data_IF_900543906590
#
_entry.id   IF_900543906590
#
_cell.length_a   1.000
_cell.length_b   1.000
_cell.length_c   1.000
_cell.angle_alpha   90.00
_cell.angle_beta   90.00
_cell.angle_gamma   90.00
#
_symmetry.space_group_name_H-M   'P 1'
#
loop_
_entity.id
_entity.type
_entity.pdbx_description
1 polymer ?
#
# COMPACT_ATOMS: atom_id res chain seq x y z
N UNK A 1 -20.99 -13.90 59.04
CA UNK A 1 -19.94 -12.71 58.91
C UNK A 1 -18.62 -13.85 58.31
N UNK A 2 -18.40 -14.01 56.94
CA UNK A 2 -17.58 -14.50 56.36
C UNK A 2 -16.38 -13.61 55.85
N UNK A 3 -15.41 -13.37 56.18
CA UNK A 3 -14.65 -13.01 55.42
C UNK A 3 -13.59 -13.15 54.74
N UNK A 4 -13.97 -11.90 53.60
CA UNK A 4 -13.29 -12.33 52.02
C UNK A 4 -12.32 -11.56 51.72
N UNK A 5 -11.22 -12.62 51.59
CA UNK A 5 -10.27 -11.92 51.75
C UNK A 5 -9.88 -11.12 49.96
N UNK A 6 -9.29 -10.44 50.57
CA UNK A 6 -8.98 -9.27 49.49
C UNK A 6 -7.99 -9.67 48.45
N UNK A 7 -7.37 -10.69 48.53
CA UNK A 7 -6.64 -11.50 47.74
C UNK A 7 -7.08 -12.28 46.29
N UNK A 8 -8.28 -12.93 46.76
CA UNK A 8 -9.42 -13.59 45.62
C UNK A 8 -10.03 -12.41 44.88
N UNK A 9 -10.21 -11.28 45.36
CA UNK A 9 -11.43 -10.33 44.40
C UNK A 9 -10.28 -9.80 43.47
N UNK A 10 -8.72 -9.65 44.18
CA UNK A 10 -7.90 -9.39 43.01
C UNK A 10 -7.79 -9.92 41.74
N UNK A 11 -7.84 -11.27 42.22
CA UNK A 11 -6.70 -12.13 41.40
C UNK A 11 -8.21 -12.54 40.58
N UNK A 12 -9.68 -12.37 40.79
CA UNK A 12 -10.64 -12.85 39.83
C UNK A 12 -10.81 -11.69 38.54
N UNK A 13 -10.58 -10.35 39.75
CA UNK A 13 -10.54 -8.81 38.71
C UNK A 13 -9.19 -9.36 37.36
N UNK A 14 -8.14 -9.68 37.90
CA UNK A 14 -6.91 -9.89 36.97
C UNK A 14 -7.42 -10.93 35.81
N UNK A 15 -7.92 -11.92 36.58
CA UNK A 15 -8.28 -12.91 35.28
C UNK A 15 -9.55 -13.24 34.84
N UNK A 16 -10.24 -11.63 34.68
CA UNK A 16 -11.14 -11.39 33.95
C UNK A 16 -11.29 -10.65 33.44
N UNK A 17 -9.71 -9.83 32.67
CA UNK A 17 -9.75 -9.00 31.88
C UNK A 17 -8.23 -8.86 30.90
N UNK A 18 -7.78 -9.66 30.28
CA UNK A 18 -7.44 -9.73 29.23
C UNK A 18 -7.38 -11.13 28.09
N UNK A 19 -9.05 -11.58 28.11
CA UNK A 19 -9.33 -13.11 27.46
C UNK A 19 -9.27 -11.90 25.86
N UNK A 20 -7.40 -12.02 25.26
CA UNK A 20 -6.76 -11.80 23.93
C UNK A 20 -7.31 -12.77 23.02
N UNK A 21 -8.85 -12.75 22.91
CA UNK A 21 -9.92 -13.77 21.90
C UNK A 21 -9.99 -12.40 21.34
N UNK A 22 -9.13 -11.82 20.63
CA UNK A 22 -9.11 -11.17 19.20
C UNK A 22 -8.85 -12.15 18.36
N UNK A 23 -9.75 -13.19 17.89
CA UNK A 23 -9.88 -14.13 16.92
C UNK A 23 -9.67 -12.98 15.78
N UNK A 24 -8.61 -13.43 15.05
CA UNK A 24 -8.41 -13.70 13.67
C UNK A 24 -9.14 -12.54 12.87
N UNK A 25 -9.36 -10.93 13.09
CA UNK A 25 -9.56 -9.68 12.25
C UNK A 25 -8.34 -9.99 11.45
N UNK A 26 -8.26 -10.57 10.43
CA UNK A 26 -7.11 -9.99 9.53
C UNK A 26 -6.88 -8.43 10.11
N UNK A 27 -5.76 -8.19 9.95
CA UNK A 27 -5.68 -6.48 10.79
C UNK A 27 -5.53 -6.54 8.84
N UNK A 28 -6.27 -6.05 8.20
CA UNK A 28 -6.33 -5.01 7.03
C UNK A 28 -5.65 -3.86 6.94
N UNK A 29 -4.29 -4.01 7.02
CA UNK A 29 -2.68 -3.39 6.93
C UNK A 29 -3.22 -2.43 6.32
N UNK A 30 -2.57 -0.45 6.59
CA UNK A 30 -2.19 -0.03 5.41
C UNK A 30 -1.52 -0.14 4.30
N UNK A 31 -1.84 -0.29 3.31
CA UNK A 31 -0.31 -0.41 1.90
C UNK A 31 0.76 0.11 2.45
N UNK A 32 1.92 -0.40 2.64
CA UNK A 32 3.30 0.31 2.86
C UNK A 32 3.98 0.02 1.76
N UNK A 33 3.78 1.69 1.55
CA UNK A 33 4.45 1.97 0.16
C UNK A 33 6.48 2.09 0.37
N UNK A 34 7.12 1.33 -0.47
CA UNK A 34 8.37 0.54 -0.54
C UNK A 34 9.33 1.55 -1.73
N UNK A 35 10.65 1.89 -1.99
CA UNK A 35 10.91 2.80 -2.98
C UNK A 35 10.63 4.58 -2.78
N UNK A 36 10.31 4.96 -1.97
CA UNK A 36 9.70 6.23 -1.98
C UNK A 36 10.51 6.93 -2.83
N UNK A 37 12.12 6.28 -2.67
CA UNK A 37 13.18 7.25 -3.09
C UNK A 37 13.22 8.04 -4.77
N UNK A 38 13.01 6.33 -5.18
CA UNK A 38 12.40 6.67 -6.67
C UNK A 38 11.17 7.63 -7.31
N UNK A 39 9.96 8.03 -6.42
CA UNK A 39 9.67 8.94 -6.98
C UNK A 39 10.45 10.41 -6.80
N UNK A 40 11.15 10.49 -6.04
CA UNK A 40 11.70 12.24 -5.36
C UNK A 40 13.19 12.28 -6.84
N UNK A 41 13.83 11.11 -7.10
CA UNK A 41 14.30 11.01 -8.08
C UNK A 41 13.87 11.45 -9.42
N UNK A 42 12.96 10.84 -9.64
CA UNK A 42 12.20 11.12 -11.09
C UNK A 42 11.42 12.47 -11.23
N UNK A 43 10.78 13.18 -9.52
CA UNK A 43 10.74 14.55 -9.87
C UNK A 43 11.73 15.56 -9.41
N UNK A 44 12.96 15.15 -9.09
CA UNK A 44 14.62 15.83 -9.61
C UNK A 44 14.45 16.65 -11.08
N UNK A 45 14.31 15.64 -11.85
CA UNK A 45 14.14 15.87 -13.38
C UNK A 45 12.98 16.22 -14.19
N UNK A 46 11.58 16.01 -13.38
CA UNK A 46 10.27 15.95 -14.08
C UNK A 46 9.54 16.76 -12.93
N UNK A 47 9.69 17.94 -12.79
CA UNK A 47 9.06 18.79 -11.23
C UNK A 47 7.98 19.32 -11.46
N UNK A 48 7.71 18.69 -12.68
CA UNK A 48 5.85 19.12 -12.86
C UNK A 48 4.83 17.67 -12.36
N UNK A 49 5.68 16.68 -12.30
CA UNK A 49 5.50 15.42 -11.57
C UNK A 49 5.18 15.59 -10.47
N UNK A 50 5.67 16.17 -9.41
CA UNK A 50 5.64 16.04 -8.46
C UNK A 50 4.17 15.65 -7.68
N UNK A 51 3.74 17.42 -7.51
CA UNK A 51 2.44 16.71 -7.00
C UNK A 51 1.55 15.51 -7.37
N UNK A 52 1.13 15.25 -8.53
CA UNK A 52 1.12 14.25 -8.90
C UNK A 52 0.98 12.57 -8.00
N UNK A 53 2.62 12.89 -7.82
CA UNK A 53 3.05 10.89 -7.61
C UNK A 53 2.98 11.43 -6.11
N UNK A 54 3.09 12.69 -5.48
CA UNK A 54 2.72 12.89 -4.14
C UNK A 54 1.41 12.66 -3.68
N UNK A 55 0.34 13.21 -4.33
CA UNK A 55 -1.22 12.55 -4.39
C UNK A 55 -1.47 11.42 -4.19
N UNK A 56 -0.62 10.52 -5.45
CA UNK A 56 -1.22 9.36 -5.28
C UNK A 56 -0.17 8.08 -4.45
N UNK A 57 0.74 8.42 -3.89
CA UNK A 57 1.67 8.63 -2.34
C UNK A 57 0.59 8.14 -1.26
N UNK A 58 0.27 9.36 -0.82
CA UNK A 58 -0.69 9.63 0.25
C UNK A 58 -2.01 9.01 0.13
N UNK A 59 -2.22 8.68 -1.08
CA UNK A 59 -3.67 8.00 -1.16
C UNK A 59 -2.98 6.59 -0.96
N UNK A 60 -2.18 6.19 -1.71
CA UNK A 60 -1.65 4.61 -1.68
C UNK A 60 -1.30 4.51 -0.08
N UNK A 61 -0.78 5.29 0.27
CA UNK A 61 0.01 4.68 1.83
C UNK A 61 -1.07 4.60 3.06
N UNK A 62 -2.53 5.31 2.36
CA UNK A 62 -3.27 4.72 3.40
C UNK A 62 -4.42 3.94 2.89
N UNK A 63 -4.21 3.69 2.11
CA UNK A 63 -5.28 2.47 1.25
C UNK A 63 -5.30 0.59 1.46
N UNK A 64 -6.72 0.37 1.63
CA UNK A 64 -6.50 -1.20 2.12
C UNK A 64 -6.63 -1.98 1.27
N UNK A 65 -6.52 -1.57 0.11
CA UNK A 65 -6.62 -2.13 -1.30
C UNK A 65 -6.53 -4.40 -1.20
N UNK A 66 -7.31 -4.32 -1.87
CA UNK A 66 -7.26 -6.13 -1.57
C UNK A 66 -6.98 -6.99 -3.16
N UNK A 67 -7.29 -5.88 -3.96
CA UNK A 67 -7.46 -6.35 -5.78
C UNK A 67 -7.01 -5.32 -6.70
N UNK A 68 -7.31 -5.77 -7.57
CA UNK A 68 -7.21 -4.79 -8.88
C UNK A 68 -8.41 -3.78 -8.83
N UNK A 69 -9.60 -3.89 -8.62
CA UNK A 69 -11.05 -3.47 -8.67
C UNK A 69 -11.43 -2.36 -7.30
N UNK A 70 -10.11 -2.81 -6.44
CA UNK A 70 -10.15 -2.00 -4.73
C UNK A 70 -9.51 -0.49 -5.52
N UNK A 71 -8.11 -0.79 -6.37
CA UNK A 71 -7.51 0.27 -6.67
C UNK A 71 -8.06 1.21 -7.80
N UNK A 72 -9.17 0.23 -8.83
CA UNK A 72 -9.90 1.19 -9.71
C UNK A 72 -11.10 1.54 -8.91
N UNK A 73 -11.60 1.30 -7.95
CA UNK A 73 -12.43 2.73 -7.82
C UNK A 73 -11.83 3.80 -6.95
N UNK A 74 -10.91 3.91 -6.95
CA UNK A 74 -9.81 5.78 -6.91
C UNK A 74 -9.10 5.68 -8.38
N UNK A 75 -8.96 4.61 -8.98
CA UNK A 75 -7.60 4.21 -10.27
C UNK A 75 -8.15 4.06 -11.23
N UNK A 76 -9.78 4.60 -11.98
CA UNK A 76 -10.18 3.76 -12.87
C UNK A 76 -9.48 3.40 -14.32
N UNK A 77 -8.44 3.79 -14.38
CA UNK A 77 -7.44 3.99 -16.06
C UNK A 77 -6.22 3.04 -15.30
N UNK A 78 -6.09 2.63 -14.03
CA UNK A 78 -5.05 1.72 -13.89
C UNK A 78 -5.07 0.42 -14.16
N UNK A 79 -4.06 -0.22 -14.83
CA UNK A 79 -4.27 -1.43 -15.41
C UNK A 79 -3.17 -2.55 -14.49
N UNK A 80 -3.60 -3.67 -14.93
CA UNK A 80 -2.19 -4.84 -14.41
C UNK A 80 -2.04 -5.01 -15.69
N UNK A 81 -0.25 -5.17 -16.04
CA UNK A 81 -0.12 -5.66 -17.08
C UNK A 81 1.28 -6.45 -16.30
N UNK A 82 1.31 -7.99 -16.35
CA UNK A 82 2.15 -8.63 -15.94
C UNK A 82 2.18 -9.02 -14.51
N UNK A 83 2.64 -9.37 -13.84
CA UNK A 83 2.21 -8.93 -12.13
C UNK A 83 2.32 -7.66 -11.71
N UNK A 84 2.81 -6.65 -12.73
CA UNK A 84 2.68 -5.23 -12.23
C UNK A 84 1.29 -4.24 -12.56
N UNK A 85 1.48 -3.42 -11.77
CA UNK A 85 -0.16 -2.44 -11.91
C UNK A 85 0.46 -0.83 -12.34
N UNK A 86 0.35 -0.74 -13.64
CA UNK A 86 0.56 0.72 -14.24
C UNK A 86 -0.36 1.87 -13.98
N UNK A 87 0.31 2.58 -13.44
CA UNK A 87 -1.02 4.36 -13.07
C UNK A 87 -0.55 5.32 -14.33
N UNK A 88 -1.37 6.18 -14.91
CA UNK A 88 -1.48 7.25 -15.43
C UNK A 88 -1.58 8.50 -14.31
N UNK A 89 -0.49 8.83 -14.60
CA UNK A 89 0.27 9.96 -13.71
C UNK A 89 -0.05 11.59 -14.79
N UNK A 90 -0.65 12.87 -14.06
CA UNK A 90 -0.46 13.72 -14.66
C UNK A 90 -1.31 13.93 -15.85
N UNK A 91 -2.28 13.36 -16.18
CA UNK A 91 -3.01 13.42 -17.41
C UNK A 91 -2.49 12.52 -18.59
N UNK A 92 -1.74 11.17 -18.15
CA UNK A 92 -1.64 10.37 -18.83
C UNK A 92 0.30 10.54 -19.50
N UNK A 93 0.65 11.33 -19.11
CA UNK A 93 2.15 12.02 -19.27
C UNK A 93 3.11 11.25 -18.67
N UNK A 94 2.87 10.50 -17.57
CA UNK A 94 3.85 9.71 -17.24
C UNK A 94 3.19 8.53 -16.52
N UNK A 95 3.74 7.63 -16.76
CA UNK A 95 3.63 5.95 -16.27
C UNK A 95 4.31 5.80 -14.89
N UNK A 96 3.62 5.52 -13.59
CA UNK A 96 3.88 4.49 -12.45
C UNK A 96 3.75 3.02 -12.42
N UNK A 97 4.60 2.42 -12.49
CA UNK A 97 4.82 1.07 -12.57
C UNK A 97 5.19 0.52 -11.04
N UNK A 98 4.24 -0.11 -10.37
CA UNK A 98 4.07 -1.36 -9.25
C UNK A 98 4.24 -2.54 -8.74
N UNK A 99 4.68 -2.92 -8.23
CA UNK A 99 4.11 -4.36 -7.92
C UNK A 99 3.34 -3.93 -6.52
N UNK A 100 1.61 -4.40 -6.41
CA UNK A 100 0.97 -4.70 -5.06
C UNK A 100 0.48 -6.08 -4.86
N UNK A 101 1.27 -6.08 -3.85
CA UNK A 101 1.53 -7.55 -2.68
C UNK A 101 0.12 -7.60 -2.02
N UNK A 102 -1.01 -7.76 -2.37
CA UNK A 102 -1.78 -7.24 -1.63
C UNK A 102 -2.30 -8.39 -0.11
N UNK A 103 -1.80 -9.60 0.10
CA UNK A 103 -1.76 -9.94 1.02
C UNK A 103 -0.53 -9.62 1.92
N UNK A 104 0.24 -9.10 1.57
CA UNK A 104 1.18 -8.51 2.85
C UNK A 104 1.23 -6.84 2.89
N UNK A 105 -0.19 -6.06 2.00
CA UNK A 105 -0.44 -4.98 1.81
C UNK A 105 0.92 -3.96 1.86
N UNK A 106 1.54 -4.73 0.62
CA UNK A 106 2.71 -3.78 0.19
C UNK A 106 2.97 -3.33 -1.20
N UNK A 107 3.42 -1.99 -1.24
CA UNK A 107 3.74 -1.58 -2.66
C UNK A 107 4.89 -1.02 -2.93
N UNK A 108 5.28 -1.71 -4.10
CA UNK A 108 6.68 -1.53 -4.45
C UNK A 108 6.78 -0.64 -5.59
N UNK A 109 7.43 0.33 -5.48
CA UNK A 109 7.58 1.37 -6.70
C UNK A 109 8.65 0.96 -7.50
N UNK A 110 8.55 -0.04 -8.89
CA UNK A 110 9.64 -0.47 -9.67
C UNK A 110 9.68 0.52 -10.99
N UNK A 111 9.20 1.38 -11.22
CA UNK A 111 9.94 2.41 -11.99
C UNK A 111 8.60 3.94 -12.63
N UNK A 112 9.08 4.94 -12.58
CA UNK A 112 8.65 5.92 -13.11
C UNK A 112 8.60 6.72 -14.50
N UNK A 113 7.92 6.57 -15.46
CA UNK A 113 8.50 6.97 -16.61
C UNK A 113 7.80 7.74 -17.38
N UNK A 114 8.15 8.31 -18.39
CA UNK A 114 7.55 9.44 -19.31
C UNK A 114 6.75 8.17 -20.43
N UNK A 115 5.61 8.97 -20.68
CA UNK A 115 5.04 7.63 -21.91
C UNK A 115 5.79 7.27 -22.92
N UNK A 116 6.77 7.60 -23.74
CA UNK A 116 7.73 7.38 -24.81
C UNK A 116 8.97 6.70 -24.10
N UNK A 117 8.88 6.19 -22.97
CA UNK A 117 10.10 5.34 -21.96
C UNK A 117 8.68 4.27 -21.88
N UNK A 118 7.79 4.21 -21.36
CA UNK A 118 6.79 3.23 -21.36
C UNK A 118 6.69 2.46 -22.69
N UNK A 119 6.62 3.19 -23.39
CA UNK A 119 6.31 2.67 -25.01
C UNK A 119 7.22 1.88 -25.82
N UNK A 120 8.66 2.11 -24.90
CA UNK A 120 9.34 1.05 -25.51
C UNK A 120 9.72 -0.29 -24.94
N UNK A 121 9.14 -1.17 -23.84
CA UNK A 121 8.40 -2.23 -23.15
C UNK A 121 10.11 -2.33 -22.46
N UNK A 122 10.94 -1.58 -22.15
CA UNK A 122 12.22 -2.17 -21.81
C UNK A 122 12.15 -2.29 -20.01
N UNK A 123 10.67 -1.78 -19.70
CA UNK A 123 10.73 -1.91 -17.74
C UNK A 123 10.23 -3.41 -17.84
N UNK A 124 10.01 -4.07 -19.13
CA UNK A 124 9.32 -5.65 -19.27
C UNK A 124 10.34 -6.59 -18.88
N UNK A 125 11.42 -6.12 -19.22
CA UNK A 125 12.76 -6.64 -19.11
C UNK A 125 13.11 -6.89 -17.10
N UNK A 126 12.41 -6.59 -16.45
CA UNK A 126 12.41 -6.57 -15.29
C UNK A 126 12.13 -8.12 -14.48
N UNK A 127 12.80 -9.09 -13.84
CA UNK A 127 12.91 -10.11 -13.50
C UNK A 127 11.41 -10.22 -12.60
N UNK A 128 10.78 -9.74 -12.60
CA UNK A 128 9.32 -10.01 -11.35
C UNK A 128 8.22 -9.55 -12.29
N UNK A 129 8.94 -9.11 -13.74
CA UNK A 129 7.33 -8.49 -14.71
C UNK A 129 6.62 -9.85 -15.11
#
# INVERSE_FOLDING_TARGET
MILLDTHVWLWLLHERQDNRDDGAIEKVGVMRVISRKTLREFCEEHADAREALYAWYKVASRATWQNLLDVQQIYPKAEAVGNFTVFNIKGNRYRLIVDLVYVSQRVYIKYVLTHAEYDKDEWKNDPYF
#
